data_IF_143616396416
#
_entry.id   IF_143616396416
#
_cell.length_a   1.000
_cell.length_b   1.000
_cell.length_c   1.000
_cell.angle_alpha   90.00
_cell.angle_beta   90.00
_cell.angle_gamma   90.00
#
_symmetry.space_group_name_H-M   'P 1'
#
loop_
_entity.id
_entity.type
_entity.pdbx_description
1 polymer ?
#
# COMPACT_ATOMS: atom_id res chain seq x y z
N UNK A 1 18.17 -46.12 41.27
CA UNK A 1 18.35 -44.97 41.88
C UNK A 1 18.77 -43.60 40.54
N UNK A 2 17.68 -43.27 39.67
CA UNK A 2 17.46 -43.14 38.63
C UNK A 2 16.34 -42.10 38.31
N UNK A 3 15.28 -41.82 38.99
CA UNK A 3 13.72 -41.05 38.83
C UNK A 3 14.27 -39.59 38.86
N UNK A 4 15.26 -39.59 39.92
CA UNK A 4 15.41 -38.11 39.98
C UNK A 4 16.10 -36.74 38.87
N UNK A 5 16.82 -37.42 37.87
CA UNK A 5 17.81 -36.72 36.48
C UNK A 5 16.80 -36.73 35.90
N UNK A 6 15.52 -37.42 35.38
CA UNK A 6 14.50 -36.73 34.62
C UNK A 6 14.14 -34.97 34.76
N UNK A 7 13.32 -35.41 36.15
CA UNK A 7 12.61 -34.34 36.60
C UNK A 7 12.96 -33.18 36.24
N UNK A 8 14.31 -33.03 36.27
CA UNK A 8 15.23 -31.71 36.63
C UNK A 8 15.44 -31.34 34.81
N UNK A 9 16.17 -32.39 34.06
CA UNK A 9 15.87 -32.03 32.47
C UNK A 9 14.40 -31.48 31.96
N UNK A 10 13.39 -32.06 32.92
CA UNK A 10 11.90 -31.39 32.08
C UNK A 10 11.60 -30.17 32.45
N UNK A 11 11.94 -29.57 33.93
CA UNK A 11 11.99 -27.89 34.69
C UNK A 11 13.06 -27.32 33.81
N UNK A 12 14.29 -27.62 33.15
CA UNK A 12 15.13 -26.67 32.24
C UNK A 12 14.76 -26.34 30.97
N UNK A 13 13.87 -27.40 30.26
CA UNK A 13 13.27 -27.09 29.32
C UNK A 13 11.90 -26.46 29.18
N UNK A 14 11.58 -26.38 30.12
CA UNK A 14 9.99 -25.25 30.35
C UNK A 14 10.25 -23.46 30.36
N UNK A 15 11.54 -23.33 30.90
CA UNK A 15 12.05 -21.87 30.93
C UNK A 15 12.15 -21.41 29.84
N UNK A 16 12.94 -22.06 28.81
CA UNK A 16 13.64 -21.21 27.51
C UNK A 16 12.10 -20.56 26.28
N UNK A 17 10.76 -21.06 26.89
CA UNK A 17 9.72 -20.98 25.97
C UNK A 17 9.12 -19.72 26.09
N UNK A 18 9.84 -19.23 27.50
CA UNK A 18 9.23 -17.48 28.01
C UNK A 18 10.14 -16.45 27.88
N UNK A 19 10.73 -16.95 26.67
CA UNK A 19 11.89 -15.54 26.26
C UNK A 19 10.33 -15.10 24.73
N UNK A 20 9.59 -14.05 25.50
CA UNK A 20 8.82 -13.39 24.73
C UNK A 20 9.57 -12.52 23.74
N UNK A 21 9.16 -12.33 22.42
CA UNK A 21 9.25 -11.87 21.34
C UNK A 21 9.42 -9.91 21.69
N UNK A 22 10.68 -9.35 22.08
CA UNK A 22 10.56 -8.40 22.35
C UNK A 22 10.89 -7.70 20.85
N UNK A 23 9.23 -7.34 20.14
CA UNK A 23 9.47 -6.39 18.66
C UNK A 23 9.60 -5.28 19.55
N UNK A 24 11.10 -4.79 19.07
CA UNK A 24 11.68 -3.82 19.17
C UNK A 24 10.83 -3.08 17.90
N UNK A 25 10.00 -2.38 18.07
CA UNK A 25 9.32 -1.48 17.46
C UNK A 25 10.36 -0.29 17.36
N UNK A 26 11.24 -0.67 16.49
CA UNK A 26 11.86 0.70 16.26
C UNK A 26 11.22 2.05 15.76
N UNK A 27 11.59 2.39 16.47
CA UNK A 27 10.45 4.25 16.85
C UNK A 27 10.99 5.11 15.42
N UNK A 28 11.13 4.62 14.37
CA UNK A 28 11.31 5.11 13.30
C UNK A 28 11.71 7.27 13.34
N UNK A 29 12.73 7.40 13.77
CA UNK A 29 12.87 8.78 14.04
C UNK A 29 11.94 9.60 12.83
N UNK A 30 11.47 10.61 13.24
CA UNK A 30 10.79 11.54 12.57
C UNK A 30 11.83 12.49 12.21
N UNK A 31 12.06 12.29 10.54
CA UNK A 31 12.33 12.71 9.86
C UNK A 31 11.96 13.99 9.27
N UNK A 32 12.55 15.40 9.69
CA UNK A 32 11.39 16.62 9.23
C UNK A 32 11.11 16.71 7.65
N UNK A 33 9.81 17.24 7.41
CA UNK A 33 9.75 17.44 5.90
C UNK A 33 10.48 17.91 5.16
N UNK A 34 11.19 16.83 4.48
CA UNK A 34 11.94 17.25 3.56
C UNK A 34 11.09 17.46 2.12
N UNK A 35 11.32 17.90 0.87
CA UNK A 35 10.94 18.19 -0.45
C UNK A 35 10.26 16.79 -0.77
N UNK A 36 9.26 16.70 -1.25
CA UNK A 36 8.83 15.42 -2.19
C UNK A 36 9.88 14.88 -2.92
N UNK A 37 11.02 13.91 -2.33
CA UNK A 37 11.88 13.31 -2.80
C UNK A 37 11.05 12.08 -3.60
N UNK A 38 11.88 11.53 -4.52
CA UNK A 38 11.73 10.42 -5.40
C UNK A 38 11.50 9.05 -5.19
N UNK A 39 11.40 8.96 -3.53
CA UNK A 39 11.43 7.83 -2.73
C UNK A 39 10.29 7.10 -3.39
N UNK A 40 8.57 7.64 -3.14
CA UNK A 40 7.61 6.92 -3.57
C UNK A 40 7.96 6.30 -4.58
N UNK A 41 8.69 6.62 -5.60
CA UNK A 41 8.46 5.66 -6.99
C UNK A 41 8.66 4.58 -6.60
N UNK A 42 9.95 4.44 -5.85
CA UNK A 42 10.82 3.71 -5.20
C UNK A 42 10.18 2.32 -3.77
N UNK A 43 9.41 2.92 -3.34
CA UNK A 43 8.40 2.26 -2.52
C UNK A 43 7.21 1.64 -3.12
N UNK A 44 6.54 2.25 -4.29
CA UNK A 44 5.54 1.63 -5.22
C UNK A 44 6.66 0.46 -5.89
N UNK A 45 7.69 0.32 -6.29
CA UNK A 45 8.42 -0.38 -6.39
C UNK A 45 8.67 -1.22 -5.63
N UNK A 46 8.89 -1.19 -4.60
CA UNK A 46 9.07 -2.10 -3.32
C UNK A 46 7.64 -3.16 -2.90
N UNK A 47 6.66 -2.47 -3.47
CA UNK A 47 5.53 -3.00 -3.21
C UNK A 47 4.92 -3.82 -4.13
N UNK A 48 5.61 -4.21 -5.80
CA UNK A 48 5.45 -4.40 -6.56
C UNK A 48 5.81 -6.35 -6.01
N UNK A 49 7.10 -5.75 -5.74
CA UNK A 49 7.79 -7.73 -4.74
C UNK A 49 6.56 -8.26 -3.89
N UNK A 50 5.71 -7.75 -3.38
CA UNK A 50 4.54 -8.35 -2.47
C UNK A 50 4.19 -9.37 -2.36
N UNK A 51 4.66 -10.72 -2.02
CA UNK A 51 3.87 -11.89 -2.57
C UNK A 51 2.31 -11.88 -3.01
N UNK A 52 1.61 -11.11 -2.06
CA UNK A 52 0.20 -10.91 -1.78
C UNK A 52 -0.73 -9.74 -2.42
N UNK A 53 -1.93 -10.19 -3.05
CA UNK A 53 -2.18 -8.72 -4.12
C UNK A 53 -3.05 -7.63 -2.58
N UNK A 54 -3.79 -8.58 -1.77
CA UNK A 54 -3.96 -7.84 -0.28
C UNK A 54 -2.72 -6.76 0.21
N UNK A 55 -1.87 -7.16 -0.05
CA UNK A 55 -0.56 -6.38 1.09
C UNK A 55 -0.31 -5.27 0.03
N UNK A 56 -0.56 -5.43 -1.75
CA UNK A 56 -0.05 -4.48 -2.46
C UNK A 56 -1.30 -3.59 -2.52
N UNK A 57 -2.38 -4.08 -2.54
CA UNK A 57 -3.40 -3.03 -2.52
C UNK A 57 -3.20 -2.24 -1.56
N UNK A 58 -3.29 -2.59 0.09
CA UNK A 58 -3.22 -1.86 0.83
C UNK A 58 -2.15 -0.89 1.30
N UNK A 59 -0.96 -1.44 0.61
CA UNK A 59 0.30 -0.34 0.31
C UNK A 59 -0.25 0.83 -0.37
N UNK A 60 -0.68 0.49 -1.71
CA UNK A 60 -1.33 1.46 -2.74
C UNK A 60 -2.16 2.06 -2.46
N UNK A 61 -3.31 2.03 -1.79
CA UNK A 61 -3.90 2.86 -1.28
C UNK A 61 -3.29 3.61 0.08
N UNK A 62 -2.54 3.36 0.79
CA UNK A 62 -1.70 4.54 1.64
C UNK A 62 -1.13 5.22 0.76
N UNK A 63 -0.17 4.89 -0.01
CA UNK A 63 1.06 5.91 -0.76
C UNK A 63 -0.06 6.82 -1.63
N UNK A 64 -1.66 5.93 -2.17
CA UNK A 64 -2.12 6.91 -2.79
C UNK A 64 -2.87 7.75 -2.22
N UNK A 65 -3.02 8.05 -0.99
CA UNK A 65 -3.35 9.00 0.33
C UNK A 65 -2.79 9.48 0.74
N UNK A 66 -1.23 9.79 0.47
CA UNK A 66 -0.24 10.63 1.10
C UNK A 66 0.07 11.97 0.30
N UNK A 67 -0.36 13.36 0.93
CA UNK A 67 -0.31 14.40 0.48
C UNK A 67 1.12 14.70 -0.04
N UNK A 68 1.03 15.28 -1.27
CA UNK A 68 2.28 15.91 -1.73
C UNK A 68 3.25 14.85 -2.52
N UNK A 69 2.28 13.70 -2.49
CA UNK A 69 3.14 13.27 -4.36
C UNK A 69 3.01 13.73 -5.40
N UNK A 70 4.28 13.59 -5.98
CA UNK A 70 4.34 14.22 -6.73
C UNK A 70 3.98 13.42 -8.14
N UNK A 71 3.97 14.22 -9.47
CA UNK A 71 3.13 14.12 -10.32
C UNK A 71 3.38 12.70 -11.25
N UNK A 72 4.89 12.70 -11.32
CA UNK A 72 5.67 11.61 -11.37
C UNK A 72 5.00 9.79 -10.55
N UNK A 73 5.36 10.18 -9.16
CA UNK A 73 4.82 9.33 -8.33
C UNK A 73 3.46 8.70 -8.62
N UNK A 74 2.54 9.92 -9.02
CA UNK A 74 1.20 9.49 -8.77
C UNK A 74 0.61 8.53 -10.41
N UNK A 75 1.51 8.77 -11.45
CA UNK A 75 1.74 8.18 -12.67
C UNK A 75 2.01 6.73 -12.33
N UNK A 76 3.28 6.06 -11.72
CA UNK A 76 3.40 5.15 -11.36
C UNK A 76 2.49 4.51 -10.59
N UNK A 77 2.08 5.18 -10.06
CA UNK A 77 0.97 4.41 -8.93
C UNK A 77 0.13 3.46 -9.91
N UNK A 78 -0.36 5.04 -10.49
CA UNK A 78 -1.82 4.24 -11.13
C UNK A 78 -1.51 2.93 -12.51
N UNK A 79 -0.26 3.08 -12.65
CA UNK A 79 0.35 1.75 -13.59
C UNK A 79 0.88 0.58 -12.89
N UNK A 80 1.04 1.09 -11.84
CA UNK A 80 1.64 -0.18 -10.81
C UNK A 80 0.14 -0.92 -10.31
N UNK A 81 -1.14 -0.21 -10.72
CA UNK A 81 -2.15 -0.77 -9.74
C UNK A 81 -3.00 -1.34 -10.43
N UNK A 82 -2.82 -0.70 -11.91
CA UNK A 82 -3.48 -1.51 -12.84
C UNK A 82 -2.93 -2.64 -13.49
N UNK A 83 -1.88 -3.26 -13.57
CA UNK A 83 -0.54 -3.86 -13.74
C UNK A 83 -0.53 -5.26 -13.15
N UNK A 84 -0.11 -4.77 -11.68
CA UNK A 84 -0.07 -5.14 -10.31
C UNK A 84 -0.94 -5.98 -9.48
N UNK A 85 -2.56 -5.72 -9.86
CA UNK A 85 -3.81 -6.01 -8.95
C UNK A 85 -4.58 -6.51 -10.26
N UNK A 86 -5.06 -7.49 -9.59
CA UNK A 86 -5.57 -8.65 -10.28
C UNK A 86 -7.16 -8.14 -10.30
N UNK A 87 -7.45 -7.70 -9.28
CA UNK A 87 -9.20 -7.67 -9.19
C UNK A 87 -9.38 -6.24 -9.58
N UNK A 88 -10.68 -5.78 -10.29
CA UNK A 88 -10.59 -4.28 -10.57
C UNK A 88 -11.14 -3.96 -9.08
N UNK A 89 -12.03 -4.72 -8.11
CA UNK A 89 -12.45 -3.40 -6.94
C UNK A 89 -10.88 -2.92 -6.16
N UNK A 90 -9.90 -3.89 -5.98
CA UNK A 90 -8.45 -4.22 -5.43
C UNK A 90 -8.12 -2.58 -6.26
N UNK A 91 -7.80 -2.47 -7.89
CA UNK A 91 -7.61 -1.24 -8.97
C UNK A 91 -8.42 -0.07 -8.25
N UNK A 92 -10.09 -0.46 -7.94
CA UNK A 92 -11.39 0.65 -7.87
C UNK A 92 -10.31 1.55 -6.77
N UNK A 93 -10.35 0.86 -5.76
CA UNK A 93 -10.12 1.41 -4.37
C UNK A 93 -9.06 2.31 -4.26
N UNK A 94 -7.45 1.54 -5.17
CA UNK A 94 -6.66 2.51 -5.34
C UNK A 94 -6.70 3.44 -5.74
N UNK A 95 -7.40 3.63 -6.90
CA UNK A 95 -7.89 4.90 -7.81
C UNK A 95 -8.58 6.21 -7.14
N UNK A 96 -10.05 5.57 -6.64
CA UNK A 96 -10.45 6.05 -5.56
C UNK A 96 -9.48 6.96 -4.76
N UNK A 97 -8.80 6.18 -3.81
CA UNK A 97 -8.21 7.12 -2.90
C UNK A 97 -7.30 7.77 -3.48
N UNK A 98 -6.60 7.87 -4.61
CA UNK A 98 -5.86 9.23 -5.49
C UNK A 98 -6.13 9.94 -5.74
N UNK A 99 -7.61 9.74 -6.31
CA UNK A 99 -8.85 10.72 -6.87
C UNK A 99 -8.98 11.82 -5.64
N UNK A 100 -8.84 10.94 -4.79
CA UNK A 100 -9.87 11.95 -3.35
C UNK A 100 -8.61 12.48 -2.65
N UNK A 101 -7.53 12.47 -3.31
CA UNK A 101 -5.87 12.80 -2.73
C UNK A 101 -6.08 14.50 -3.22
N UNK A 102 -5.63 15.72 -2.12
CA UNK A 102 -5.66 17.02 -1.93
C UNK A 102 -4.43 17.46 -3.59
N UNK A 103 -3.23 16.78 -3.41
CA UNK A 103 -2.47 16.87 -4.74
C UNK A 103 -2.84 16.18 -5.99
N UNK A 104 -3.84 15.52 -5.85
CA UNK A 104 -4.14 14.59 -7.41
C UNK A 104 -4.14 15.68 -8.47
N UNK A 105 -3.10 15.15 -9.43
CA UNK A 105 -2.71 15.93 -10.80
C UNK A 105 -3.16 15.51 -12.27
N UNK A 106 -3.17 16.77 -13.02
CA UNK A 106 -3.51 15.96 -14.42
C UNK A 106 -2.89 15.51 -14.94
N UNK A 107 -1.59 15.12 -15.02
CA UNK A 107 -0.66 13.80 -15.56
C UNK A 107 -1.67 12.45 -14.85
N UNK A 108 -1.67 12.48 -13.77
CA UNK A 108 -2.39 10.71 -13.02
C UNK A 108 -3.89 10.47 -13.64
N UNK A 109 -4.65 11.81 -13.67
CA UNK A 109 -6.03 11.68 -14.39
C UNK A 109 -5.86 11.26 -15.33
N UNK A 110 -4.72 11.90 -16.62
CA UNK A 110 -4.92 11.77 -17.91
C UNK A 110 -4.49 9.70 -18.08
N UNK A 111 -3.44 9.73 -17.33
CA UNK A 111 -3.28 8.29 -17.30
C UNK A 111 -4.24 7.12 -16.89
N UNK A 112 -5.19 7.50 -15.90
CA UNK A 112 -6.61 6.59 -15.95
C UNK A 112 -7.13 6.71 -16.34
N UNK A 113 -7.85 7.75 -17.12
CA UNK A 113 -8.83 7.94 -18.67
C UNK A 113 -7.75 7.25 -19.75
N UNK A 114 -6.80 7.12 -19.78
CA UNK A 114 -5.80 6.02 -20.99
C UNK A 114 -6.04 4.73 -20.73
N UNK A 115 -6.04 4.39 -19.21
CA UNK A 115 -6.07 3.09 -18.86
C UNK A 115 -7.14 2.49 -18.55
N UNK A 116 -8.32 3.53 -18.82
CA UNK A 116 -10.08 2.65 -18.23
C UNK A 116 -10.35 1.12 -19.14
N UNK A 117 -9.81 0.84 -19.97
CA UNK A 117 -10.09 -0.26 -20.36
C UNK A 117 -9.13 -1.22 -19.43
N UNK A 118 -8.15 -1.13 -19.05
CA UNK A 118 -7.52 -2.06 -18.10
C UNK A 118 -8.33 -2.55 -16.56
N UNK A 119 -9.32 -2.16 -16.33
CA UNK A 119 -10.84 -2.39 -15.58
C UNK A 119 -11.85 -3.15 -16.93
N UNK A 120 -11.68 -4.57 -15.88
CA UNK A 120 -12.64 -5.57 -17.19
C UNK A 120 -13.81 -5.28 -16.61
N UNK A 121 -14.93 -4.60 -15.36
CA UNK A 121 -15.68 -4.41 -15.19
C UNK A 121 -16.38 -3.04 -15.30
N UNK A 122 -17.03 -2.97 -16.04
CA UNK A 122 -18.09 -1.14 -16.10
C UNK A 122 -18.37 -0.43 -15.09
N UNK A 123 -18.99 -1.62 -14.17
CA UNK A 123 -19.68 -0.72 -12.66
C UNK A 123 -18.18 -0.05 -12.61
N UNK A 124 -16.87 -1.05 -12.23
CA UNK A 124 -15.70 0.29 -11.48
C UNK A 124 -15.28 0.99 -12.39
N UNK A 125 -15.05 1.24 -14.35
CA UNK A 125 -14.96 2.01 -14.68
C UNK A 125 -15.69 3.12 -14.86
N UNK A 126 -17.15 3.33 -14.43
CA UNK A 126 -18.26 4.01 -14.27
C UNK A 126 -18.25 5.13 -12.80
N UNK A 127 -17.39 4.01 -11.87
CA UNK A 127 -17.23 4.86 -10.21
C UNK A 127 -16.09 5.63 -10.48
N UNK A 128 -15.05 5.19 -10.95
CA UNK A 128 -13.97 5.94 -11.76
C UNK A 128 -14.04 7.10 -12.40
N UNK A 129 -14.62 7.41 -13.31
CA UNK A 129 -15.16 8.37 -14.16
C UNK A 129 -16.39 9.46 -13.03
N UNK A 130 -17.13 8.86 -12.68
CA UNK A 130 -17.74 9.40 -11.32
C UNK A 130 -17.05 10.26 -10.33
N UNK A 131 -15.59 9.63 -9.99
CA UNK A 131 -15.04 10.30 -8.98
C UNK A 131 -14.12 11.44 -9.52
N UNK A 132 -13.85 10.86 -10.91
CA UNK A 132 -12.91 12.52 -11.71
C UNK A 132 -13.95 13.29 -11.75
N UNK A 133 -15.19 13.00 -12.30
CA UNK A 133 -16.38 14.13 -12.66
C UNK A 133 -16.95 15.22 -11.83
N UNK A 134 -17.00 14.65 -10.45
CA UNK A 134 -17.51 14.99 -9.15
C UNK A 134 -16.18 16.03 -8.62
N UNK A 135 -15.10 15.61 -8.92
CA UNK A 135 -14.10 16.26 -8.21
C UNK A 135 -13.66 17.78 -9.04
N UNK A 136 -13.83 17.82 -10.54
CA UNK A 136 -13.74 19.01 -11.22
C UNK A 136 -15.30 19.57 -10.78
N UNK A 137 -16.07 19.11 -10.49
CA UNK A 137 -17.15 19.76 -10.45
C UNK A 137 -17.53 20.27 -8.45
N UNK A 138 -16.22 20.21 -8.27
CA UNK A 138 -16.03 20.92 -6.55
C UNK A 138 -16.13 22.52 -6.44
N UNK A 139 -16.67 23.07 -5.97
CA UNK A 139 -16.56 24.52 -5.97
C UNK A 139 -15.41 24.93 -5.24
#
# INVERSE_FOLDING_TARGET
>A
MVKKSLLVAWLFASVMCLAGCVVVVKEETWKPVGLPTDDAVAEIDAVEELSFESDRKQAYERIAAREGLSDESQVHLVEAALDRLTFDNAKEKVLLALIANPSFCGAAEQAILESLDKLAFESSRKKVLKAISDRKNRP
#
